data_IF_180086854686
#
_entry.id   IF_180086854686
#
_cell.length_a   1.000
_cell.length_b   1.000
_cell.length_c   1.000
_cell.angle_alpha   90.00
_cell.angle_beta   90.00
_cell.angle_gamma   90.00
#
_symmetry.space_group_name_H-M   'P 1'
#
loop_
_entity.id
_entity.type
_entity.pdbx_description
1 polymer ?
#
# COMPACT_ATOMS: atom_id res chain seq x y z
N UNK A 1 -20.56 -10.34 3.80
CA UNK A 1 -19.80 -10.23 3.32
C UNK A 1 -18.55 -9.69 4.16
N UNK A 2 -17.65 -10.30 4.92
CA UNK A 2 -16.67 -9.47 5.76
C UNK A 2 -15.56 -8.62 5.07
N UNK A 3 -15.50 -7.74 5.10
CA UNK A 3 -14.22 -6.77 4.50
C UNK A 3 -13.14 -7.03 4.42
N UNK A 4 -12.34 -7.61 3.68
CA UNK A 4 -10.90 -7.59 3.53
C UNK A 4 -10.50 -6.22 3.37
N UNK A 5 -9.80 -5.56 4.36
CA UNK A 5 -9.21 -4.38 4.33
C UNK A 5 -7.99 -4.64 3.49
N UNK A 6 -7.20 -5.52 3.35
CA UNK A 6 -6.16 -5.86 2.36
C UNK A 6 -7.06 -5.83 1.27
N UNK A 7 -7.63 -5.92 0.69
CA UNK A 7 -8.41 -5.29 -0.43
C UNK A 7 -8.37 -3.74 -1.06
N UNK A 8 -8.13 -2.93 -0.03
CA UNK A 8 -8.26 -1.11 -0.34
C UNK A 8 -6.82 -1.54 -1.01
N UNK A 9 -5.91 -2.14 -0.37
CA UNK A 9 -4.54 -2.06 -0.53
C UNK A 9 -4.04 -2.23 -1.75
N UNK A 10 -4.83 -3.51 -2.12
CA UNK A 10 -4.76 -4.66 -3.59
C UNK A 10 -6.01 -3.15 -4.92
N UNK A 11 -6.30 -2.46 -4.28
CA UNK A 11 -6.76 -1.63 -5.19
C UNK A 11 -6.25 -0.45 -5.10
N UNK A 12 -5.69 0.09 -4.71
CA UNK A 12 -4.29 1.46 -4.63
C UNK A 12 -3.26 1.03 -6.26
N UNK A 13 -2.74 -0.65 -5.72
CA UNK A 13 -1.54 -1.23 -5.97
C UNK A 13 -2.21 -1.66 -8.20
N UNK A 14 -3.33 -2.02 -7.74
CA UNK A 14 -4.02 -2.64 -8.94
C UNK A 14 -5.14 -2.02 -9.60
N UNK A 15 -6.05 -1.10 -8.85
CA UNK A 15 -7.35 -0.61 -9.39
C UNK A 15 -7.06 -0.11 -11.06
N UNK A 16 -6.05 0.36 -11.05
CA UNK A 16 -6.43 1.24 -12.73
C UNK A 16 -6.39 -0.25 -14.04
N UNK A 17 -5.89 -1.65 -13.50
CA UNK A 17 -5.88 -2.49 -13.98
C UNK A 17 -7.72 -3.28 -14.35
N UNK A 18 -8.50 -2.79 -13.23
CA UNK A 18 -9.77 -3.15 -13.45
C UNK A 18 -10.72 -2.07 -14.22
N UNK A 19 -11.81 -2.40 -14.57
CA UNK A 19 -12.54 -1.89 -15.64
C UNK A 19 -13.43 -0.74 -14.48
N UNK A 20 -13.79 0.19 -15.26
CA UNK A 20 -14.12 1.22 -14.25
C UNK A 20 -15.36 1.05 -13.70
N UNK A 21 -16.13 0.36 -13.73
CA UNK A 21 -17.49 -0.09 -13.18
C UNK A 21 -16.42 -0.96 -11.95
N UNK A 22 -15.86 -1.94 -12.27
CA UNK A 22 -15.50 -2.36 -10.90
C UNK A 22 -14.66 -2.12 -10.20
N UNK A 23 -13.61 -0.73 -10.06
CA UNK A 23 -12.86 0.23 -9.38
C UNK A 23 -14.07 0.88 -8.78
N UNK A 24 -15.08 1.19 -9.03
CA UNK A 24 -16.01 1.98 -8.48
C UNK A 24 -16.96 1.34 -7.48
N UNK A 25 -17.26 0.08 -8.12
CA UNK A 25 -18.11 -0.55 -6.84
C UNK A 25 -17.35 -1.15 -5.01
N UNK A 26 -15.70 -1.49 -5.95
CA UNK A 26 -14.94 -2.15 -5.20
C UNK A 26 -14.24 -0.76 -4.04
N UNK A 27 -14.36 0.50 -4.51
CA UNK A 27 -13.90 1.80 -4.12
C UNK A 27 -15.11 2.01 -2.56
N UNK A 28 -16.56 1.76 -3.49
CA UNK A 28 -17.67 2.08 -2.97
C UNK A 28 -17.70 1.13 -1.61
N UNK A 29 -17.37 0.12 -1.81
CA UNK A 29 -17.59 -1.14 -0.40
C UNK A 29 -16.31 -0.92 0.17
N UNK A 30 -15.34 -0.44 -0.54
CA UNK A 30 -13.94 -0.49 0.54
C UNK A 30 -13.69 0.63 1.33
N UNK A 31 -13.44 1.50 0.51
CA UNK A 31 -12.92 2.67 0.69
C UNK A 31 -14.34 4.16 1.70
N UNK A 32 -15.28 4.37 1.02
CA UNK A 32 -16.57 5.00 0.97
C UNK A 32 -17.11 4.21 2.34
N UNK A 33 -17.10 2.94 2.49
CA UNK A 33 -17.76 2.16 3.49
C UNK A 33 -18.84 2.39 3.28
N UNK A 34 -19.38 2.08 2.15
CA UNK A 34 -21.28 1.68 1.64
C UNK A 34 -21.40 0.34 1.35
N UNK A 35 -22.50 -0.03 1.70
CA UNK A 35 -23.73 -1.24 2.10
C UNK A 35 -23.47 -1.75 0.57
N UNK A 36 -23.35 -3.24 0.37
CA UNK A 36 -23.95 -3.20 -0.78
C UNK A 36 -25.40 -3.69 -1.61
N UNK A 37 -26.25 -2.74 -0.91
CA UNK A 37 -27.79 -2.24 -0.37
C UNK A 37 -27.84 -0.54 -1.36
N UNK A 38 -26.77 0.15 -1.03
CA UNK A 38 -26.86 1.07 -1.02
C UNK A 38 -26.20 1.74 -2.72
N UNK A 39 -24.95 0.60 -2.53
CA UNK A 39 -24.22 0.75 -4.00
C UNK A 39 -24.83 0.43 -5.22
N UNK A 40 -25.91 -0.70 -4.61
CA UNK A 40 -27.06 -1.56 -5.84
C UNK A 40 -27.91 -0.25 -6.54
N UNK A 41 -28.40 0.14 -5.18
CA UNK A 41 -29.49 1.59 -5.58
C UNK A 41 -29.17 2.39 -6.19
N UNK A 42 -27.34 3.23 -6.07
CA UNK A 42 -27.07 4.04 -6.53
C UNK A 42 -26.64 3.55 -7.90
N UNK A 43 -26.30 2.82 -8.32
CA UNK A 43 -26.03 2.12 -9.55
C UNK A 43 -26.88 1.94 -10.26
N UNK A 44 -28.02 1.80 -9.87
CA UNK A 44 -29.45 0.90 -10.60
C UNK A 44 -29.46 -0.43 -10.64
N UNK A 45 -28.62 -1.31 -9.84
CA UNK A 45 -28.64 -2.54 -10.02
C UNK A 45 -28.67 -3.57 -9.24
N UNK A 46 -28.81 -4.85 -9.47
CA UNK A 46 -29.16 -5.75 -7.93
C UNK A 46 -28.13 -6.15 -7.05
N UNK A 47 -28.36 -6.01 -5.88
CA UNK A 47 -27.25 -6.44 -5.25
C UNK A 47 -26.46 -7.72 -5.11
N UNK A 48 -27.49 -8.48 -6.18
CA UNK A 48 -26.59 -9.60 -6.00
C UNK A 48 -25.44 -9.00 -7.25
N UNK A 49 -25.56 -8.52 -8.01
CA UNK A 49 -25.16 -7.71 -9.37
C UNK A 49 -23.74 -7.08 -8.76
N UNK A 50 -23.80 -6.06 -7.84
CA UNK A 50 -23.10 -5.55 -7.21
C UNK A 50 -21.88 -6.43 -6.13
N UNK A 51 -22.76 -7.62 -5.44
CA UNK A 51 -21.43 -8.72 -5.11
C UNK A 51 -20.61 -9.64 -6.05
N UNK A 52 -20.84 -9.96 -7.22
CA UNK A 52 -20.32 -10.44 -8.10
C UNK A 52 -19.57 -9.53 -8.77
N UNK A 53 -19.77 -8.16 -9.24
CA UNK A 53 -18.58 -7.45 -9.74
C UNK A 53 -17.70 -7.17 -8.72
N UNK A 54 -17.76 -6.71 -7.68
CA UNK A 54 -16.38 -6.63 -6.23
C UNK A 54 -16.12 -7.95 -6.16
N UNK A 55 -16.80 -9.39 -5.98
CA UNK A 55 -15.89 -10.12 -5.63
C UNK A 55 -15.20 -10.61 -7.29
N UNK A 56 -15.64 -11.02 -8.61
CA UNK A 56 -14.54 -10.56 -9.99
C UNK A 56 -13.42 -9.87 -9.04
N UNK A 57 -13.56 -8.39 -8.91
CA UNK A 57 -12.42 -7.72 -8.71
C UNK A 57 -11.37 -8.12 -7.51
N UNK A 58 -12.32 -8.49 -6.95
CA UNK A 58 -11.60 -9.14 -5.71
C UNK A 58 -10.64 -9.86 -6.08
N UNK A 59 -10.97 -11.17 -6.93
CA UNK A 59 -10.22 -12.29 -7.61
C UNK A 59 -8.89 -11.73 -8.72
N UNK A 60 -9.57 -10.86 -9.69
CA UNK A 60 -8.19 -10.60 -10.10
C UNK A 60 -7.17 -9.66 -9.76
N UNK A 61 -7.33 -8.76 -8.36
CA UNK A 61 -6.39 -8.22 -7.91
C UNK A 61 -5.26 -9.26 -7.26
N UNK A 62 -6.14 -9.80 -6.32
CA UNK A 62 -5.76 -10.99 -5.81
C UNK A 62 -4.36 -12.16 -7.07
N UNK A 63 -4.89 -12.59 -7.73
CA UNK A 63 -4.36 -12.66 -8.52
C UNK A 63 -2.89 -11.90 -9.68
N UNK A 64 -3.34 -11.01 -9.69
CA UNK A 64 -2.16 -9.84 -10.30
C UNK A 64 -1.06 -9.97 -8.92
N UNK A 65 -1.19 -9.61 -7.46
CA UNK A 65 -0.43 -9.82 -6.81
C UNK A 65 0.03 -11.20 -6.54
N UNK A 66 -0.65 -12.48 -6.78
CA UNK A 66 -0.08 -13.57 -6.63
C UNK A 66 1.34 -13.66 -7.80
N UNK A 67 0.88 -12.62 -8.89
CA UNK A 67 1.74 -13.27 -10.60
C UNK A 67 2.83 -12.23 -10.59
N UNK A 68 2.38 -10.77 -9.79
CA UNK A 68 3.92 -9.81 -9.91
C UNK A 68 4.30 -9.49 -8.56
N UNK A 69 3.53 -9.67 -7.50
CA UNK A 69 4.03 -9.24 -6.27
C UNK A 69 4.41 -8.18 -5.56
N UNK A 70 3.25 -7.08 -6.28
CA UNK A 70 4.19 -5.28 -6.08
C UNK A 70 4.04 -4.90 -4.71
N UNK A 71 2.70 -5.74 -4.01
CA UNK A 71 2.71 -5.18 -2.41
C UNK A 71 3.66 -5.93 -1.62
N UNK A 72 3.58 -7.30 -2.43
CA UNK A 72 4.84 -8.00 -1.68
C UNK A 72 6.66 -7.14 -1.41
N UNK A 73 6.63 -6.67 -2.95
CA UNK A 73 8.25 -5.90 -3.55
C UNK A 73 8.22 -4.34 -2.71
N UNK A 74 6.88 -4.05 -2.50
CA UNK A 74 6.93 -2.74 -2.01
C UNK A 74 7.17 -2.78 -0.27
N UNK A 75 6.74 -3.69 0.21
CA UNK A 75 6.54 -3.97 1.99
C UNK A 75 8.41 -4.40 1.93
N UNK A 76 9.21 -4.83 0.97
CA UNK A 76 10.16 -5.36 1.38
C UNK A 76 10.73 -4.18 1.35
N UNK A 77 10.55 -3.41 0.04
CA UNK A 77 12.03 -2.44 -0.05
C UNK A 77 11.50 -1.18 1.72
N UNK A 78 10.15 -1.24 1.60
CA UNK A 78 9.53 0.15 3.13
C UNK A 78 10.78 -0.93 4.45
N UNK A 79 10.70 -2.15 4.11
CA UNK A 79 11.49 -2.99 5.52
C UNK A 79 13.18 -2.42 5.51
N UNK A 80 13.21 -2.61 4.32
CA UNK A 80 14.88 -2.42 3.87
C UNK A 80 15.03 -0.88 4.09
N UNK A 81 14.22 0.21 3.83
CA UNK A 81 14.14 1.12 3.72
C UNK A 81 14.42 1.77 5.74
N UNK A 82 13.58 1.06 6.64
CA UNK A 82 13.29 1.23 7.91
C UNK A 82 15.00 0.74 7.97
N UNK A 83 15.29 -0.64 8.03
CA UNK A 83 16.32 -0.72 8.60
C UNK A 83 18.00 -0.30 8.48
N UNK A 84 17.91 0.68 7.06
CA UNK A 84 18.83 1.66 6.59
C UNK A 84 19.00 3.01 7.81
N UNK A 85 17.05 3.26 7.82
CA UNK A 85 17.17 4.45 8.78
C UNK A 85 17.52 4.07 10.29
N UNK A 86 17.28 3.07 10.63
CA UNK A 86 17.81 2.44 12.12
C UNK A 86 19.37 2.20 12.39
N UNK A 87 19.82 1.88 11.49
CA UNK A 87 21.13 1.68 11.15
C UNK A 87 22.12 3.23 11.07
N UNK A 88 21.69 4.03 10.53
CA UNK A 88 22.01 5.56 10.23
C UNK A 88 21.44 6.16 11.99
N UNK A 89 21.35 6.19 12.22
CA UNK A 89 20.76 6.39 13.74
C UNK A 89 22.00 5.65 14.43
N UNK A 90 21.85 4.05 14.72
CA UNK A 90 22.87 4.21 15.33
C UNK A 90 24.43 3.97 14.93
N UNK A 91 24.72 4.30 13.70
CA UNK A 91 26.21 5.04 13.00
C UNK A 91 26.06 6.74 13.89
N UNK A 92 25.23 7.28 13.65
CA UNK A 92 25.02 8.80 14.31
C UNK A 92 25.41 8.90 15.70
N UNK A 93 24.48 8.03 16.44
CA UNK A 93 24.65 7.96 18.28
C UNK A 93 26.03 7.55 18.77
N UNK A 94 26.95 6.66 17.78
CA UNK A 94 27.92 6.02 17.83
C UNK A 94 29.16 7.08 17.55
N UNK A 95 29.05 7.60 16.70
CA UNK A 95 30.26 8.73 15.84
C UNK A 95 29.91 10.16 16.98
N UNK A 96 29.15 10.47 17.75
CA UNK A 96 28.54 11.17 18.62
C UNK A 96 29.58 10.62 20.12
N UNK A 97 29.31 9.63 20.27
CA UNK A 97 30.18 9.14 21.24
C UNK A 97 31.20 8.87 21.68
N UNK A 98 31.67 8.41 20.33
CA UNK A 98 33.61 7.62 20.12
C UNK A 98 34.18 8.67 19.24
N UNK A 99 33.60 9.18 18.17
CA UNK A 99 34.33 9.84 17.36
C UNK A 99 34.50 11.68 16.92
N UNK A 100 33.46 12.12 17.63
CA UNK A 100 32.56 12.76 17.06
C UNK A 100 33.14 13.96 15.54
N UNK A 101 33.00 13.10 14.66
CA UNK A 101 32.98 13.05 13.15
C UNK A 101 32.39 14.19 12.43
N UNK A 102 32.38 15.50 12.26
CA UNK A 102 31.16 16.01 11.35
C UNK A 102 30.54 15.79 10.29
N UNK A 103 32.25 14.67 9.73
CA UNK A 103 31.42 14.22 8.02
C UNK A 103 31.00 12.93 8.49
N UNK A 104 30.73 12.50 9.24
CA UNK A 104 30.46 11.04 9.82
C UNK A 104 29.00 11.36 9.67
N UNK A 105 28.41 12.44 10.74
CA UNK A 105 27.64 12.70 10.63
C UNK A 105 26.54 13.61 9.49
N UNK A 106 26.96 14.64 9.10
CA UNK A 106 26.53 14.82 7.69
C UNK A 106 26.29 13.75 6.51
N UNK A 107 27.36 12.71 6.62
CA UNK A 107 26.77 11.60 5.56
C UNK A 107 25.85 11.01 5.84
N UNK A 108 25.89 10.39 7.33
CA UNK A 108 24.71 9.75 8.06
C UNK A 108 23.14 10.88 8.00
N UNK A 109 23.25 11.98 7.80
CA UNK A 109 21.93 12.69 7.77
C UNK A 109 21.62 12.85 6.48
N UNK A 110 22.80 12.99 5.28
CA UNK A 110 22.38 12.94 4.05
C UNK A 110 21.64 11.13 3.67
N UNK A 111 22.36 9.80 4.20
CA UNK A 111 21.59 9.09 3.58
C UNK A 111 20.40 8.75 4.44
N UNK A 112 19.96 9.67 5.22
CA UNK A 112 18.76 9.10 6.43
C UNK A 112 17.61 9.73 5.52
N UNK A 113 17.95 11.27 4.58
CA UNK A 113 17.28 12.04 4.15
C UNK A 113 16.90 11.46 2.84
N UNK A 114 17.86 10.62 2.25
CA UNK A 114 18.05 10.15 1.11
C UNK A 114 16.33 9.12 0.77
N UNK A 115 16.52 8.52 1.90
CA UNK A 115 15.88 7.39 2.51
C UNK A 115 14.45 7.59 2.77
N UNK A 116 14.00 9.07 2.99
CA UNK A 116 13.00 9.86 3.40
C UNK A 116 12.15 10.31 2.45
N UNK A 117 12.97 10.32 1.35
CA UNK A 117 12.58 11.29 -0.50
C UNK A 117 12.14 9.44 -0.97
N UNK A 118 12.40 8.33 -0.45
CA UNK A 118 11.78 7.11 -1.21
C UNK A 118 10.78 6.28 -1.31
N UNK A 119 10.15 7.03 0.59
CA UNK A 119 8.66 6.58 0.93
C UNK A 119 7.69 7.48 0.19
#
# INVERSE_FOLDING_TARGET
>A
MQKNLHVSVLLDFYGEMLTQNQRALVGHYYNDDLSLAEIAQHEGITRQGVRDTIKRAEIQMFEMEERLGFIKKHREIDSALEQIRAAMTEIAEFNLRYGCSREINERAKMVYELTERLN
#
